data_IF_287837920743
#
_entry.id   IF_287837920743
#
_cell.length_a   1.000
_cell.length_b   1.000
_cell.length_c   1.000
_cell.angle_alpha   90.00
_cell.angle_beta   90.00
_cell.angle_gamma   90.00
#
_symmetry.space_group_name_H-M   'P 1'
#
loop_
_entity.id
_entity.type
_entity.pdbx_description
1 polymer ?
#
# COMPACT_ATOMS: atom_id res chain seq x y z
N UNK A 1 -10.10 24.07 7.25
CA UNK A 1 -9.96 23.19 5.71
C UNK A 1 -8.94 22.25 6.53
N UNK A 2 -9.21 21.48 7.21
CA UNK A 2 -8.27 20.48 8.13
C UNK A 2 -9.31 18.97 8.04
N UNK A 3 -10.64 18.76 7.38
CA UNK A 3 -11.26 17.46 7.28
C UNK A 3 -10.33 16.47 6.43
N UNK A 4 -9.96 16.99 4.67
CA UNK A 4 -9.25 15.80 4.14
C UNK A 4 -7.98 15.22 4.71
N UNK A 5 -7.61 16.10 5.35
CA UNK A 5 -6.07 15.66 5.52
C UNK A 5 -6.13 14.42 6.78
N UNK A 6 -7.14 14.20 7.68
CA UNK A 6 -7.53 13.47 8.65
C UNK A 6 -8.33 12.07 8.25
N UNK A 7 -9.01 12.64 6.81
CA UNK A 7 -9.72 11.30 5.68
C UNK A 7 -8.55 10.43 5.45
N UNK A 8 -7.58 11.40 5.00
CA UNK A 8 -6.18 10.72 4.00
C UNK A 8 -5.26 9.89 5.08
N UNK A 9 -5.29 10.42 6.32
CA UNK A 9 -4.70 9.15 7.54
C UNK A 9 -5.46 8.21 7.79
N UNK A 10 -7.11 8.42 8.15
CA UNK A 10 -7.77 7.50 8.57
C UNK A 10 -7.92 6.40 7.55
N UNK A 11 -7.84 6.54 6.20
CA UNK A 11 -7.56 6.01 5.07
C UNK A 11 -6.62 5.30 4.91
N UNK A 12 -5.40 5.48 5.20
CA UNK A 12 -4.27 4.87 5.45
C UNK A 12 -3.47 5.06 3.65
N UNK A 13 -4.04 5.94 2.88
CA UNK A 13 -3.62 5.88 1.45
C UNK A 13 -2.26 6.15 1.24
N UNK A 14 -1.57 5.42 0.61
CA UNK A 14 0.30 4.91 -0.13
C UNK A 14 0.12 5.37 -1.12
N UNK A 15 1.27 5.99 -1.78
CA UNK A 15 1.80 6.72 -3.25
C UNK A 15 2.44 5.70 -3.95
N UNK A 16 2.38 5.42 -5.30
CA UNK A 16 2.81 4.37 -5.67
C UNK A 16 4.46 4.98 -5.67
N UNK A 17 5.35 4.40 -5.63
CA UNK A 17 7.17 4.91 -5.71
C UNK A 17 7.09 5.01 -7.18
N UNK A 18 6.12 4.67 -7.98
CA UNK A 18 6.48 4.94 -9.70
C UNK A 18 5.92 5.89 -10.87
N UNK A 19 4.70 6.09 -10.33
CA UNK A 19 4.21 7.29 -10.75
C UNK A 19 3.32 8.35 -9.66
N UNK A 20 3.33 8.45 -8.65
CA UNK A 20 3.11 8.99 -7.39
C UNK A 20 1.83 8.97 -7.17
N UNK A 21 0.30 8.45 -7.73
CA UNK A 21 -0.55 8.08 -7.69
C UNK A 21 -1.20 7.24 -6.51
N UNK A 22 -2.13 7.95 -5.98
CA UNK A 22 -2.58 8.05 -4.48
C UNK A 22 -3.55 6.27 -4.39
N UNK A 23 -2.85 5.29 -3.88
CA UNK A 23 -3.65 3.78 -3.86
C UNK A 23 -4.18 3.57 -2.46
N UNK A 24 -5.38 3.06 -2.27
CA UNK A 24 -6.13 2.57 -0.82
C UNK A 24 -6.23 1.25 -1.27
N UNK A 25 -5.67 0.49 0.32
CA UNK A 25 -5.63 -0.43 0.15
C UNK A 25 -7.23 -1.22 0.72
N UNK A 26 -8.46 -1.96 -0.41
CA UNK A 26 -9.76 -1.92 -0.11
C UNK A 26 -9.37 -3.37 1.26
N UNK A 27 -8.84 -4.59 1.40
CA UNK A 27 -8.74 -5.25 2.41
C UNK A 27 -7.25 -6.22 2.07
N UNK A 28 -6.80 -6.56 3.06
CA UNK A 28 -5.94 -7.95 2.75
C UNK A 28 -4.66 -7.68 2.45
N UNK A 29 -3.87 -8.04 1.99
CA UNK A 29 -2.58 -8.26 1.10
C UNK A 29 -2.04 -7.19 1.30
N UNK A 30 -0.74 -7.07 1.53
CA UNK A 30 -0.06 -6.12 1.35
C UNK A 30 0.56 -5.71 0.20
N UNK A 31 0.11 -6.89 -0.79
CA UNK A 31 0.43 -6.28 -2.40
C UNK A 31 -0.65 -5.27 -3.08
N UNK A 32 -0.27 -4.14 -3.42
CA UNK A 32 -0.29 -3.51 -4.70
C UNK A 32 0.28 -3.44 -5.67
N UNK A 33 -0.83 -3.84 -6.48
CA UNK A 33 -0.61 -3.55 -8.39
C UNK A 33 -0.86 -2.40 -8.88
N UNK A 34 -0.25 -1.52 -9.48
CA UNK A 34 -0.91 -0.41 -9.57
C UNK A 34 -1.17 -0.13 -11.24
N UNK A 35 -2.06 0.97 -11.81
CA UNK A 35 -2.44 0.59 -13.05
C UNK A 35 -1.46 0.84 -14.09
N UNK A 36 -0.15 2.05 -13.51
CA UNK A 36 1.32 2.22 -14.16
C UNK A 36 1.53 0.49 -14.52
N UNK A 37 1.76 -0.21 -13.68
CA UNK A 37 2.18 -1.69 -14.17
C UNK A 37 3.31 -1.76 -12.87
N UNK A 38 3.35 -1.28 -12.02
CA UNK A 38 4.41 -1.18 -10.82
C UNK A 38 3.00 -1.78 -9.22
N UNK A 39 4.32 -3.09 -8.79
CA UNK A 39 3.56 -3.19 -8.03
C UNK A 39 4.62 -3.37 -7.00
N UNK A 40 3.88 -2.70 -5.80
CA UNK A 40 4.89 -2.42 -4.84
C UNK A 40 4.02 -2.98 -2.75
N UNK A 41 4.60 -3.18 -1.69
CA UNK A 41 4.18 -3.28 -0.66
C UNK A 41 3.37 -2.27 -0.31
N UNK A 42 2.65 -1.99 -0.06
CA UNK A 42 1.42 -0.93 0.54
C UNK A 42 2.01 -0.80 1.79
N UNK A 43 2.86 -1.40 3.26
CA UNK A 43 2.94 -0.69 3.79
C UNK A 43 4.21 0.26 3.85
N UNK A 44 5.18 -0.57 3.12
CA UNK A 44 6.71 0.37 2.95
C UNK A 44 6.94 1.08 1.60
N UNK A 45 6.04 0.82 0.40
CA UNK A 45 6.18 1.37 -0.66
C UNK A 45 7.42 0.84 -1.73
N UNK A 46 7.86 0.07 -0.97
CA UNK A 46 9.16 -0.86 -1.70
C UNK A 46 8.25 -1.54 -3.06
N UNK A 47 9.26 -1.67 -3.87
CA UNK A 47 8.79 -2.72 -4.91
C UNK A 47 8.58 -4.20 -4.71
N UNK A 48 7.85 -5.08 -4.72
CA UNK A 48 7.05 -6.30 -4.73
C UNK A 48 8.09 -6.96 -5.24
N UNK A 49 9.00 -7.76 -3.84
CA UNK A 49 9.80 -9.12 -4.63
C UNK A 49 9.85 -9.78 -3.10
N UNK A 50 9.76 -11.13 -3.64
CA UNK A 50 10.06 -12.36 -2.52
C UNK A 50 11.07 -11.68 -1.73
N UNK A 51 10.96 -10.97 0.18
CA UNK A 51 11.54 -10.65 0.75
C UNK A 51 11.84 -9.07 0.58
N UNK A 52 11.22 -8.55 -0.34
CA UNK A 52 11.96 -7.12 -0.59
C UNK A 52 11.94 -6.13 0.67
N UNK A 53 10.40 -6.30 1.31
CA UNK A 53 10.44 -5.80 2.64
C UNK A 53 10.05 -6.77 3.90
N UNK A 54 10.18 -6.94 5.05
CA UNK A 54 10.31 -7.14 6.11
C UNK A 54 8.89 -7.07 7.20
N UNK A 55 7.83 -6.38 5.87
CA UNK A 55 6.80 -5.93 6.09
C UNK A 55 6.26 -7.52 6.24
N UNK A 56 5.57 -8.11 7.25
CA UNK A 56 5.02 -9.27 7.75
C UNK A 56 4.07 -9.57 5.83
N UNK A 57 3.63 -10.62 5.65
CA UNK A 57 2.87 -10.46 4.60
C UNK A 57 1.77 -10.58 5.37
N UNK A 58 0.62 -9.89 5.49
CA UNK A 58 -0.64 -9.97 5.91
C UNK A 58 -1.57 -10.81 5.11
N UNK A 59 -1.65 -12.35 5.16
CA UNK A 59 -2.36 -13.29 4.88
C UNK A 59 -3.63 -13.84 5.81
N UNK A 60 -4.38 -14.20 5.40
CA UNK A 60 -5.51 -14.25 5.97
C UNK A 60 -5.52 -15.80 7.45
N UNK A 61 -4.38 -16.38 7.07
CA UNK A 61 -3.92 -17.20 8.00
C UNK A 61 -3.06 -17.02 9.02
N UNK A 62 -3.02 -15.34 9.03
CA UNK A 62 -2.18 -15.29 10.47
C UNK A 62 -3.42 -14.78 11.54
N UNK A 63 -4.18 -15.58 11.63
CA UNK A 63 -5.08 -15.63 13.01
C UNK A 63 -4.70 -16.43 13.77
#
# INVERSE_FOLDING_TARGET
MEQLLELAEREQWQRCYSCTRLVVLAHGCNHISCPCGAEFCYVCGSRWLPRSCGCGIWNEHNL
#
